data_IF_601011381884
#
_entry.id   IF_601011381884
#
_cell.length_a   1.000
_cell.length_b   1.000
_cell.length_c   1.000
_cell.angle_alpha   90.00
_cell.angle_beta   90.00
_cell.angle_gamma   90.00
#
_symmetry.space_group_name_H-M   'P 1'
#
loop_
_entity.id
_entity.type
_entity.pdbx_description
1 polymer ?
#
# COMPACT_ATOMS: atom_id res chain seq x y z
N UNK A 1 -0.77 11.93 -16.16
CA UNK A 1 -0.01 11.03 -15.75
C UNK A 1 -1.18 9.77 -16.56
N UNK A 2 -0.46 8.77 -17.36
CA UNK A 2 -1.24 7.83 -17.43
C UNK A 2 -1.33 6.67 -16.13
N UNK A 3 -2.44 6.09 -16.21
CA UNK A 3 -3.07 5.07 -14.95
C UNK A 3 -1.80 3.65 -15.08
N UNK A 4 -1.12 3.17 -14.53
CA UNK A 4 -0.58 1.86 -14.39
C UNK A 4 -1.19 1.19 -15.15
N UNK A 5 -0.80 0.25 -16.46
CA UNK A 5 -1.31 -0.83 -16.43
C UNK A 5 -0.62 -2.13 -16.11
N UNK A 6 -1.21 -2.69 -14.45
CA UNK A 6 -0.45 -4.19 -14.56
C UNK A 6 -0.14 -3.64 -12.96
N UNK A 7 0.59 -4.89 -12.26
CA UNK A 7 0.82 -4.68 -10.39
C UNK A 7 1.99 -3.60 -10.56
N UNK A 8 1.82 -2.22 -10.81
CA UNK A 8 2.63 -1.34 -10.49
C UNK A 8 1.88 -0.58 -10.10
N UNK A 9 2.54 0.94 -9.61
CA UNK A 9 2.02 2.05 -9.14
C UNK A 9 2.63 3.59 -9.78
N UNK A 10 1.53 4.35 -9.87
CA UNK A 10 2.41 5.70 -10.65
C UNK A 10 1.77 7.00 -9.44
N UNK A 11 2.71 7.99 -9.66
CA UNK A 11 2.18 8.97 -8.76
C UNK A 11 2.46 10.33 -9.20
N UNK A 12 1.17 11.10 -8.97
CA UNK A 12 0.65 12.70 -9.97
C UNK A 12 0.26 13.06 -9.29
N UNK A 13 0.30 14.38 -9.04
CA UNK A 13 0.09 15.33 -8.25
C UNK A 13 -0.66 15.04 -6.94
N UNK A 14 0.83 14.90 -6.12
CA UNK A 14 -0.17 13.89 -4.89
C UNK A 14 -0.93 13.11 -4.93
N UNK A 15 -1.04 12.13 -5.56
CA UNK A 15 -1.98 11.11 -5.87
C UNK A 15 -1.19 9.78 -6.16
N UNK A 16 -1.02 9.10 -5.72
CA UNK A 16 -0.50 7.54 -6.15
C UNK A 16 -1.53 6.54 -6.37
N UNK A 17 -1.42 5.91 -7.34
CA UNK A 17 -2.43 4.94 -8.19
C UNK A 17 -1.44 3.82 -7.88
N UNK A 18 -1.97 3.04 -7.16
CA UNK A 18 -1.37 1.27 -7.00
C UNK A 18 -2.36 0.30 -8.21
N UNK A 19 -1.84 -0.24 -8.88
CA UNK A 19 -3.00 -1.33 -9.50
C UNK A 19 -2.84 -2.21 -9.06
N UNK A 20 -4.52 -2.94 -9.27
CA UNK A 20 -5.34 -4.28 -8.22
C UNK A 20 -5.86 -4.97 -9.16
N UNK A 21 -6.02 -4.85 -10.59
CA UNK A 21 -6.03 -5.22 -11.30
C UNK A 21 -6.72 -4.62 -12.68
N UNK A 22 -7.09 -5.47 -13.55
CA UNK A 22 -6.87 -4.80 -15.32
C UNK A 22 -7.84 -3.56 -15.16
N UNK A 23 -7.69 -2.80 -15.23
CA UNK A 23 -8.80 -1.31 -15.12
C UNK A 23 -8.99 -0.86 -13.85
N UNK A 24 -8.26 -1.61 -12.91
CA UNK A 24 -8.30 -1.15 -11.41
C UNK A 24 -7.86 -0.39 -10.44
N UNK A 25 -7.55 0.67 -9.86
CA UNK A 25 -6.39 1.13 -9.23
C UNK A 25 -7.14 1.37 -7.48
N UNK A 26 -5.96 1.76 -6.42
CA UNK A 26 -6.34 2.02 -5.39
C UNK A 26 -5.16 3.44 -5.59
N UNK A 27 -6.04 4.27 -4.91
CA UNK A 27 -5.68 5.82 -4.80
C UNK A 27 -5.56 6.25 -3.62
N UNK A 28 -4.23 6.89 -3.00
CA UNK A 28 -3.66 7.27 -1.99
C UNK A 28 -3.01 8.38 -2.03
N UNK A 29 -3.09 9.33 -1.14
CA UNK A 29 -2.95 10.81 -0.95
C UNK A 29 -2.38 10.80 0.41
N UNK A 30 -1.21 11.50 0.39
CA UNK A 30 -0.91 12.06 1.82
C UNK A 30 -1.53 13.78 1.75
N UNK A 31 -1.46 14.21 0.54
CA UNK A 31 -2.16 16.05 0.65
C UNK A 31 -3.64 16.35 0.55
N UNK A 32 -4.54 15.55 0.72
CA UNK A 32 -5.47 15.11 0.33
C UNK A 32 -6.56 14.74 1.76
N UNK A 33 -7.23 15.70 2.17
CA UNK A 33 -8.29 15.03 3.17
C UNK A 33 -9.28 13.51 2.66
N UNK A 34 -9.44 12.58 3.43
CA UNK A 34 -9.73 11.18 3.06
C UNK A 34 -10.72 11.24 2.00
N UNK A 35 -12.15 11.69 2.59
CA UNK A 35 -13.14 12.11 1.77
C UNK A 35 -13.38 13.10 0.16
N UNK A 36 -12.31 13.75 0.27
CA UNK A 36 -11.81 14.91 -0.52
C UNK A 36 -11.61 14.11 -1.75
N UNK A 37 -10.38 13.51 -1.26
CA UNK A 37 -9.84 12.55 -2.73
C UNK A 37 -10.93 11.63 -3.71
N UNK A 38 -11.57 11.11 -2.85
CA UNK A 38 -12.63 10.19 -3.62
C UNK A 38 -13.85 11.37 -4.67
N UNK A 39 -13.59 12.27 -3.51
CA UNK A 39 -14.95 13.32 -4.71
C UNK A 39 -14.49 13.94 -5.51
N UNK A 40 -13.17 14.37 -5.26
CA UNK A 40 -12.56 15.04 -6.48
C UNK A 40 -11.96 14.19 -7.55
N UNK A 41 -11.47 13.09 -7.69
CA UNK A 41 -11.41 11.47 -8.74
C UNK A 41 -12.93 11.47 -9.19
N UNK A 42 -13.91 11.25 -8.26
CA UNK A 42 -15.32 10.98 -9.02
C UNK A 42 -15.67 11.88 -10.22
N UNK A 43 -15.92 13.65 -9.60
CA UNK A 43 -15.93 14.68 -10.88
C UNK A 43 -15.01 14.72 -11.89
N UNK A 44 -13.24 14.38 -11.41
CA UNK A 44 -12.75 14.00 -12.74
C UNK A 44 -12.33 12.76 -13.37
N UNK A 45 -13.55 11.84 -13.30
CA UNK A 45 -13.49 10.74 -13.62
C UNK A 45 -14.67 10.35 -14.11
N UNK A 46 -16.08 11.67 -13.89
CA UNK A 46 -16.92 10.89 -14.80
C UNK A 46 -17.25 10.56 -16.20
N UNK A 47 -18.05 9.38 -16.40
CA UNK A 47 -18.31 8.47 -17.48
C UNK A 47 -16.84 7.97 -17.99
N UNK A 48 -15.94 7.92 -17.29
CA UNK A 48 -15.35 7.38 -17.32
C UNK A 48 -14.54 6.15 -16.39
N UNK A 49 -14.79 6.38 -15.12
CA UNK A 49 -14.88 4.84 -13.83
C UNK A 49 -15.42 5.10 -12.85
N UNK A 50 -15.85 4.43 -12.44
CA UNK A 50 -16.31 4.29 -11.29
C UNK A 50 -15.52 4.37 -9.60
N UNK A 51 -15.94 5.44 -9.37
CA UNK A 51 -14.84 5.80 -7.46
C UNK A 51 -15.83 5.73 -6.41
N UNK A 52 -15.20 4.87 -5.46
CA UNK A 52 -15.85 4.35 -4.21
C UNK A 52 -14.60 4.31 -2.93
N UNK A 53 -15.31 5.14 -1.79
CA UNK A 53 -14.39 6.03 -0.89
C UNK A 53 -13.99 4.74 0.01
N UNK A 54 -12.54 4.00 0.24
CA UNK A 54 -11.99 3.09 0.97
C UNK A 54 -11.06 4.06 2.36
N UNK A 55 -11.37 5.14 2.46
CA UNK A 55 -10.62 5.36 3.40
C UNK A 55 -10.36 5.01 4.97
N UNK A 56 -12.37 4.55 5.88
CA UNK A 56 -12.60 4.02 6.57
C UNK A 56 -12.23 2.86 6.82
N UNK A 57 -12.18 2.09 5.76
CA UNK A 57 -12.18 0.27 5.56
C UNK A 57 -10.44 -0.27 5.75
N UNK A 58 -9.72 1.15 5.55
CA UNK A 58 -8.42 0.48 5.73
C UNK A 58 -7.18 1.11 6.76
N UNK A 59 -6.16 0.58 6.89
CA UNK A 59 -5.44 1.00 7.61
C UNK A 59 -3.90 1.01 6.71
N UNK A 60 -3.11 1.63 5.78
CA UNK A 60 -1.78 2.29 5.75
C UNK A 60 -0.68 2.51 6.80
N UNK A 61 0.27 1.63 6.04
CA UNK A 61 1.27 1.54 7.17
C UNK A 61 3.06 1.41 6.00
N UNK A 62 3.52 2.72 6.97
CA UNK A 62 4.95 2.74 5.72
C UNK A 62 6.04 1.91 6.39
N UNK A 63 6.42 1.24 6.21
CA UNK A 63 7.93 0.20 6.57
C UNK A 63 8.73 0.73 5.65
N UNK A 64 9.96 0.94 6.29
CA UNK A 64 11.51 1.31 5.76
C UNK A 64 12.72 0.88 6.40
N UNK A 65 13.26 0.69 5.65
CA UNK A 65 15.27 0.38 6.68
C UNK A 65 15.93 -0.75 5.95
N UNK A 66 16.99 -1.00 6.73
CA UNK A 66 17.70 -2.32 5.85
C UNK A 66 16.96 -3.68 6.04
N UNK A 67 16.23 -4.07 6.83
CA UNK A 67 15.94 -4.97 7.32
C UNK A 67 14.52 -5.50 6.90
N UNK A 68 14.09 -4.34 5.96
CA UNK A 68 12.33 -4.30 5.73
C UNK A 68 12.08 -5.27 5.07
N UNK A 69 12.53 -5.94 4.11
CA UNK A 69 12.60 -6.85 3.13
C UNK A 69 12.62 -8.14 3.89
N UNK A 70 13.38 -8.23 4.85
CA UNK A 70 13.89 -9.69 5.77
C UNK A 70 12.48 -9.94 6.34
N UNK A 71 12.20 -8.76 6.98
CA UNK A 71 10.89 -8.43 7.96
C UNK A 71 9.51 -8.44 7.20
N UNK A 72 9.56 -8.37 6.09
CA UNK A 72 8.15 -8.69 5.37
C UNK A 72 8.21 -9.95 4.72
N UNK A 73 9.55 -10.71 4.28
CA UNK A 73 9.30 -11.86 3.85
C UNK A 73 8.98 -13.15 4.70
N UNK A 74 8.89 -12.76 6.19
CA UNK A 74 8.56 -13.69 7.06
C UNK A 74 6.74 -13.83 7.12
N UNK A 75 6.28 -13.32 5.92
CA UNK A 75 4.33 -13.11 6.01
C UNK A 75 4.29 -13.00 4.34
N UNK A 76 4.70 -12.64 3.82
CA UNK A 76 4.14 -12.28 2.24
C UNK A 76 4.91 -13.13 1.63
N UNK A 77 3.88 -13.76 1.32
CA UNK A 77 3.61 -14.75 -0.23
C UNK A 77 4.37 -14.48 -1.02
N UNK A 78 4.98 -12.84 -1.30
CA UNK A 78 5.77 -13.20 -2.98
C UNK A 78 7.48 -12.96 -2.73
N UNK A 79 7.90 -12.87 -3.89
CA UNK A 79 9.22 -12.62 -3.71
C UNK A 79 9.83 -10.79 -4.03
N UNK A 80 10.27 -10.63 -2.91
CA UNK A 80 10.62 -9.27 -2.30
C UNK A 80 11.98 -8.86 -3.40
N UNK A 81 13.27 -9.76 -3.89
CA UNK A 81 14.32 -9.57 -4.68
C UNK A 81 14.13 -8.35 -5.35
N UNK A 82 15.10 -7.21 -5.05
CA UNK A 82 14.76 -5.78 -6.38
C UNK A 82 14.60 -6.17 -7.20
N UNK A 83 15.44 -7.46 -8.12
CA UNK A 83 14.84 -7.42 -9.64
C UNK A 83 13.65 -8.13 -9.82
N UNK A 84 12.69 -8.69 -8.65
CA UNK A 84 11.45 -9.16 -8.97
C UNK A 84 10.34 -8.36 -8.37
N UNK A 85 10.43 -7.70 -7.48
CA UNK A 85 9.44 -6.90 -6.77
C UNK A 85 10.81 -5.50 -7.26
N UNK A 86 10.46 -4.74 -8.33
CA UNK A 86 11.32 -3.63 -8.29
C UNK A 86 10.64 -2.42 -8.07
N UNK A 87 11.25 -1.38 -8.00
CA UNK A 87 10.45 0.12 -7.69
C UNK A 87 9.31 0.42 -8.42
N UNK A 88 8.28 0.97 -7.94
CA UNK A 88 6.95 1.28 -8.07
C UNK A 88 6.14 -0.35 -8.62
N UNK A 89 6.54 -1.53 -7.69
CA UNK A 89 5.62 -2.79 -8.04
C UNK A 89 5.08 -2.33 -6.94
N UNK A 90 3.97 -3.27 -7.46
CA UNK A 90 2.35 -3.65 -6.42
C UNK A 90 1.85 -5.04 -6.39
N UNK A 91 1.55 -5.27 -5.50
CA UNK A 91 0.49 -6.93 -5.04
C UNK A 91 -0.33 -6.83 -4.47
N UNK A 92 -1.48 -7.13 -4.77
CA UNK A 92 -2.74 -8.13 -3.63
C UNK A 92 -2.27 -9.22 -3.73
N UNK A 93 -2.09 -9.29 -2.35
CA UNK A 93 -1.75 -10.62 -1.85
C UNK A 93 -2.54 -10.83 -0.56
N UNK A 94 -1.17 -11.85 0.31
CA UNK A 94 -1.50 -11.95 2.00
C UNK A 94 -0.35 -12.18 2.60
N UNK A 95 -0.27 -11.48 3.96
CA UNK A 95 0.82 -11.40 4.70
C UNK A 95 0.16 -11.70 6.09
N UNK A 96 0.88 -12.91 6.91
CA UNK A 96 0.41 -14.44 7.87
C UNK A 96 -0.89 -14.14 7.79
N UNK A 97 -1.43 -14.53 6.56
CA UNK A 97 -3.18 -15.18 6.79
C UNK A 97 -3.77 -13.71 6.29
N UNK A 98 -3.58 -12.52 6.54
CA UNK A 98 -4.54 -11.20 6.39
C UNK A 98 -4.15 -11.03 4.58
N UNK A 99 -5.21 -10.12 4.66
CA UNK A 99 -5.17 -9.82 3.07
C UNK A 99 -4.52 -8.45 2.82
N UNK A 100 -3.69 -8.38 2.14
CA UNK A 100 -2.58 -7.02 1.98
C UNK A 100 -2.72 -6.58 0.99
N UNK A 101 -3.14 -5.15 0.50
CA UNK A 101 -2.31 -4.28 -0.60
C UNK A 101 -0.64 -4.12 -0.58
N UNK A 102 0.37 -4.26 -1.11
CA UNK A 102 1.56 -3.89 -0.98
C UNK A 102 2.02 -2.80 -2.20
N UNK A 103 3.14 -2.02 -1.84
CA UNK A 103 3.59 -1.48 -3.05
C UNK A 103 5.06 -0.53 -2.28
N UNK A 104 5.69 -0.78 -3.67
CA UNK A 104 7.28 -0.66 -3.07
C UNK A 104 7.74 0.67 -3.71
N UNK A 105 8.27 1.70 -2.67
CA UNK A 105 8.50 3.63 -3.18
C UNK A 105 10.12 3.42 -2.63
N UNK A 106 10.68 3.36 -4.29
CA UNK A 106 12.52 3.51 -3.41
C UNK A 106 12.53 2.13 -2.52
N UNK A 107 13.06 2.02 -1.17
CA UNK A 107 13.57 1.26 -0.43
C UNK A 107 12.33 1.37 0.74
N UNK A 108 11.51 1.82 0.92
CA UNK A 108 10.01 1.29 1.50
C UNK A 108 8.66 1.12 1.05
N UNK A 109 8.20 0.22 1.71
CA UNK A 109 7.00 -0.45 1.42
C UNK A 109 5.88 0.11 2.06
N UNK A 110 4.60 0.65 1.69
CA UNK A 110 3.47 0.92 1.83
C UNK A 110 2.67 -0.47 1.68
N UNK A 111 1.68 -0.59 3.02
CA UNK A 111 1.09 -1.85 3.26
C UNK A 111 -0.22 -1.28 3.28
N UNK A 112 -1.24 -1.79 3.07
CA UNK A 112 -3.15 -1.48 2.97
C UNK A 112 -3.16 -2.53 3.78
N UNK A 113 -3.81 -3.05 4.59
CA UNK A 113 -4.69 -3.30 5.42
C UNK A 113 -6.26 -3.22 5.66
N UNK A 114 -6.91 -4.53 5.90
CA UNK A 114 -8.65 -3.84 6.18
C UNK A 114 -8.03 -3.53 7.51
N UNK A 115 -9.01 -2.50 7.93
CA UNK A 115 -8.92 -1.74 9.51
C UNK A 115 -9.35 -2.81 10.76
N UNK A 116 -9.81 -4.13 10.27
CA UNK A 116 -10.51 -4.61 11.49
C UNK A 116 -9.43 -6.02 11.61
N UNK A 117 -8.13 -6.04 10.87
CA UNK A 117 -6.88 -6.77 11.57
C UNK A 117 -5.93 -5.78 11.87
N UNK A 118 -6.03 -4.58 11.39
CA UNK A 118 -4.67 -3.63 11.74
C UNK A 118 -3.87 -4.01 13.11
N UNK A 119 -4.70 -4.17 14.38
CA UNK A 119 -4.05 -4.81 15.51
C UNK A 119 -3.51 -5.85 15.21
N UNK A 120 -4.02 -6.96 15.13
CA UNK A 120 -3.38 -8.18 14.42
C UNK A 120 -2.30 -8.09 13.60
N UNK A 121 -1.96 -7.12 12.10
CA UNK A 121 -0.91 -6.67 11.66
C UNK A 121 0.03 -6.15 12.12
N UNK A 122 -0.40 -5.11 13.31
CA UNK A 122 0.55 -4.31 13.82
C UNK A 122 1.53 -5.18 14.88
N UNK A 123 0.98 -6.70 15.68
CA UNK A 123 1.17 -7.40 16.46
C UNK A 123 2.63 -8.59 15.68
N UNK A 124 1.97 -9.08 14.36
CA UNK A 124 3.12 -9.59 13.92
C UNK A 124 3.54 -9.07 13.35
N UNK A 125 4.05 -7.47 13.18
CA UNK A 125 5.03 -7.07 12.50
C UNK A 125 5.89 -6.57 13.77
N UNK A 126 5.43 -6.39 14.57
CA UNK A 126 6.24 -6.24 15.84
C UNK A 126 7.42 -7.75 16.06
N UNK A 127 6.59 -8.53 16.06
CA UNK A 127 6.93 -10.05 16.08
C UNK A 127 7.92 -10.60 14.76
N UNK A 128 8.23 -9.95 13.85
CA UNK A 128 8.58 -10.24 12.79
C UNK A 128 9.91 -8.99 12.74
N UNK A 129 9.63 -7.94 13.12
CA UNK A 129 10.63 -7.03 13.47
C UNK A 129 11.51 -7.36 15.00
N UNK A 130 11.38 -7.84 15.72
CA UNK A 130 12.34 -8.32 17.02
C UNK A 130 13.68 -8.58 16.94
N UNK A 131 14.22 -9.28 15.70
CA UNK A 131 15.50 -9.64 15.77
C UNK A 131 15.95 -8.03 14.96
N UNK A 132 15.62 -7.32 14.76
CA UNK A 132 16.11 -6.13 14.29
C UNK A 132 15.87 -4.52 14.91
N UNK A 133 14.84 -4.72 15.74
CA UNK A 133 14.65 -3.21 16.39
C UNK A 133 13.32 -3.26 15.63
N UNK A 134 12.76 -2.21 16.00
CA UNK A 134 11.46 -1.54 15.36
C UNK A 134 11.16 -0.08 16.36
N UNK A 135 11.35 1.13 15.50
CA UNK A 135 10.89 2.20 16.02
C UNK A 135 9.39 2.71 15.31
N UNK A 136 8.51 2.78 16.12
CA UNK A 136 7.16 3.38 15.39
C UNK A 136 6.77 5.11 15.40
N UNK A 137 6.88 5.34 14.27
CA UNK A 137 6.35 6.91 14.00
C UNK A 137 5.48 7.17 13.40
N UNK A 138 4.35 7.88 14.36
CA UNK A 138 2.51 8.00 14.38
C UNK A 138 2.90 9.43 13.26
N UNK A 139 2.48 9.41 12.34
CA UNK A 139 2.23 10.24 11.11
C UNK A 139 0.92 10.97 11.64
N UNK A 140 0.40 12.17 12.01
CA UNK A 140 -1.04 12.79 12.26
C UNK A 140 -1.98 13.04 10.63
#
# INVERSE_FOLDING_TARGET
MALPNGPVSAIGKGVRFVGVGPGQWFAVSETHANEALANDLAKKLEGLASVADHSSGRAVVRVEGPAVRDVLAKGLAIDLDPNVFVDGAAAVTNISHMGVLVWRDGEAFDLAVFRSVAGSFYGWLEEAAAAYGLDVVTTS
#
